data_IF_205255276519
#
_entry.id   IF_205255276519
#
_cell.length_a   1.000
_cell.length_b   1.000
_cell.length_c   1.000
_cell.angle_alpha   90.00
_cell.angle_beta   90.00
_cell.angle_gamma   90.00
#
_symmetry.space_group_name_H-M   'P 1'
#
loop_
_entity.id
_entity.type
_entity.pdbx_description
1 polymer ?
#
# COMPACT_ATOMS: atom_id res chain seq x y z
N UNK A 1 -16.05 -7.20 -62.14
CA UNK A 1 -15.35 -7.62 -62.10
C UNK A 1 -14.06 -6.78 -61.19
N UNK A 2 -14.00 -6.68 -59.77
CA UNK A 2 -12.71 -7.48 -58.90
C UNK A 2 -11.88 -6.74 -59.21
N UNK A 3 -11.29 -5.85 -58.01
CA UNK A 3 -10.96 -5.86 -56.53
C UNK A 3 -10.98 -4.52 -56.00
N UNK A 4 -11.68 -4.49 -54.80
CA UNK A 4 -11.14 -3.66 -54.17
C UNK A 4 -10.18 -4.31 -52.78
N UNK A 5 -9.22 -3.93 -52.35
CA UNK A 5 -9.13 -3.98 -50.91
C UNK A 5 -7.35 -3.38 -50.65
N UNK A 6 -7.07 -2.59 -49.99
CA UNK A 6 -6.68 -2.48 -48.35
C UNK A 6 -5.13 -2.61 -48.29
N UNK A 7 -4.24 -1.52 -48.11
CA UNK A 7 -2.97 -1.94 -46.70
C UNK A 7 -2.53 -0.56 -47.21
N UNK A 8 -1.81 0.62 -46.23
CA UNK A 8 -2.30 0.04 -44.95
C UNK A 8 -2.16 0.87 -43.67
N UNK A 9 -2.65 1.58 -43.13
CA UNK A 9 -3.13 2.56 -42.38
C UNK A 9 -2.05 1.96 -41.28
N UNK A 10 -1.26 2.64 -41.25
CA UNK A 10 -0.04 2.89 -39.96
C UNK A 10 -1.12 3.23 -38.66
N UNK A 11 -1.26 2.15 -38.12
CA UNK A 11 -1.85 2.38 -36.78
C UNK A 11 -0.60 2.80 -35.94
N UNK A 12 -0.14 4.07 -35.33
CA UNK A 12 0.47 3.90 -34.47
C UNK A 12 -0.30 3.59 -33.15
N UNK A 13 0.13 2.45 -32.27
CA UNK A 13 -0.51 2.24 -31.37
C UNK A 13 1.11 2.35 -30.78
N UNK A 14 0.88 3.44 -30.16
CA UNK A 14 1.51 4.41 -28.89
C UNK A 14 1.02 3.62 -27.98
N UNK A 15 1.62 2.28 -27.43
CA UNK A 15 1.10 1.35 -26.50
C UNK A 15 0.72 1.84 -25.17
N UNK A 16 -0.27 1.65 -23.97
CA UNK A 16 -0.42 1.61 -22.75
C UNK A 16 0.96 1.45 -22.03
N UNK A 17 2.25 2.49 -21.92
CA UNK A 17 2.76 2.53 -20.94
C UNK A 17 2.41 2.67 -19.76
N UNK A 18 1.72 1.59 -18.81
CA UNK A 18 1.68 1.26 -17.72
C UNK A 18 2.99 1.64 -17.07
N UNK A 19 3.15 2.90 -17.27
CA UNK A 19 3.84 3.57 -16.12
C UNK A 19 4.01 3.31 -14.58
N UNK A 20 4.63 2.49 -14.25
CA UNK A 20 4.78 1.80 -12.56
C UNK A 20 5.16 2.73 -11.91
N UNK A 21 3.92 3.68 -11.45
CA UNK A 21 4.16 4.99 -10.17
C UNK A 21 5.08 4.50 -9.05
N UNK A 22 5.94 5.19 -8.94
CA UNK A 22 6.69 4.37 -7.95
C UNK A 22 5.93 5.10 -6.32
N UNK A 23 6.05 4.42 -5.06
CA UNK A 23 5.52 4.68 -4.44
C UNK A 23 5.95 6.09 -3.28
N UNK A 24 4.25 6.89 -3.08
CA UNK A 24 5.09 8.41 -2.90
C UNK A 24 5.09 8.32 -1.53
N UNK A 25 6.28 8.61 -0.53
CA UNK A 25 6.92 8.46 0.99
C UNK A 25 5.49 9.58 1.58
N UNK A 26 6.11 10.93 1.01
CA UNK A 26 5.41 12.33 1.49
C UNK A 26 3.64 12.07 1.66
N UNK A 27 3.36 11.69 0.54
CA UNK A 27 2.00 11.34 0.63
C UNK A 27 1.65 10.22 1.79
N UNK A 28 2.56 9.00 1.28
CA UNK A 28 2.18 7.79 2.75
C UNK A 28 2.32 8.53 3.83
N UNK A 29 3.04 9.53 4.45
CA UNK A 29 3.13 10.05 5.85
C UNK A 29 1.80 10.78 5.65
N UNK A 30 1.28 11.52 4.82
CA UNK A 30 0.06 12.30 5.03
C UNK A 30 -1.28 11.28 5.84
N UNK A 31 -1.14 10.33 4.66
CA UNK A 31 -2.06 9.42 4.93
C UNK A 31 -1.73 8.56 6.26
N UNK A 32 -1.01 7.94 6.57
CA UNK A 32 -0.41 8.01 7.72
C UNK A 32 -0.83 8.59 9.18
N UNK A 33 -0.48 9.69 9.18
CA UNK A 33 -0.90 11.06 10.12
C UNK A 33 -3.22 11.18 10.02
N UNK A 34 -3.60 11.19 8.60
CA UNK A 34 -5.18 11.03 8.56
C UNK A 34 -5.57 9.96 9.38
N UNK A 35 -4.73 8.34 9.19
CA UNK A 35 -5.63 7.51 9.28
C UNK A 35 -5.04 7.56 11.30
N UNK A 36 -4.15 8.13 11.95
CA UNK A 36 -4.21 8.21 13.17
C UNK A 36 -3.39 7.04 13.54
N UNK A 37 -2.56 6.11 13.16
CA UNK A 37 -1.83 5.41 13.22
C UNK A 37 -1.05 5.14 14.18
N UNK A 38 -0.52 6.36 14.46
CA UNK A 38 0.32 6.78 15.79
C UNK A 38 -0.68 6.22 17.61
N UNK A 39 -1.54 6.63 16.99
CA UNK A 39 -2.82 6.22 18.20
C UNK A 39 -2.74 5.32 18.65
N UNK A 40 -2.49 3.55 17.54
CA UNK A 40 -2.62 2.52 18.59
C UNK A 40 -1.17 2.07 18.47
N UNK A 41 -0.10 2.26 17.19
CA UNK A 41 1.49 2.09 17.08
C UNK A 41 2.43 2.92 17.80
N UNK A 42 1.61 3.51 18.11
CA UNK A 42 2.71 4.75 19.36
C UNK A 42 2.97 5.74 18.31
N UNK A 43 4.03 6.66 19.22
CA UNK A 43 5.22 7.37 18.72
C UNK A 43 6.37 6.76 18.06
N UNK A 44 6.46 7.60 16.67
CA UNK A 44 7.63 7.21 15.64
C UNK A 44 7.12 5.62 15.26
N UNK A 45 5.74 5.12 15.36
CA UNK A 45 5.29 3.35 15.22
C UNK A 45 6.21 2.69 15.65
N UNK A 46 6.78 2.78 16.93
CA UNK A 46 8.13 1.92 17.64
C UNK A 46 7.87 2.02 18.76
N UNK A 47 6.89 2.49 19.34
CA UNK A 47 6.07 2.56 20.68
C UNK A 47 4.85 2.29 20.50
N UNK A 48 4.04 1.11 20.37
CA UNK A 48 2.94 0.71 20.81
C UNK A 48 2.27 1.02 22.44
N UNK A 49 0.89 1.68 22.21
CA UNK A 49 0.33 1.69 23.65
C UNK A 49 0.25 0.46 24.41
N UNK A 50 0.15 -0.63 23.95
CA UNK A 50 -0.17 -2.28 24.06
C UNK A 50 0.60 -3.02 23.85
N UNK A 51 1.25 -3.89 24.79
CA UNK A 51 2.01 -5.15 23.69
C UNK A 51 1.53 -5.83 22.71
N UNK A 52 0.45 -5.99 22.39
CA UNK A 52 -0.54 -6.59 21.50
C UNK A 52 -0.48 -5.47 19.84
N UNK A 53 -0.73 -4.39 20.21
CA UNK A 53 0.08 -3.65 18.98
C UNK A 53 1.43 -3.94 18.21
N UNK A 54 2.09 -4.34 17.26
CA UNK A 54 3.05 -4.33 16.28
C UNK A 54 3.51 -3.09 16.56
N UNK A 55 4.58 -3.09 16.39
CA UNK A 55 5.95 -2.11 15.89
C UNK A 55 6.17 -1.66 14.35
N UNK A 56 5.65 -1.10 13.61
CA UNK A 56 5.90 -1.27 12.49
C UNK A 56 6.91 -0.20 11.75
N UNK A 57 7.48 0.34 12.18
CA UNK A 57 8.45 1.50 11.78
C UNK A 57 9.88 0.41 11.10
N UNK A 58 10.50 0.86 9.97
CA UNK A 58 11.62 -0.19 9.64
C UNK A 58 11.56 -0.95 9.10
N UNK A 59 9.62 -1.91 9.51
CA UNK A 59 9.49 -2.96 8.46
C UNK A 59 9.59 -2.82 6.97
N UNK A 60 9.48 -3.91 6.15
CA UNK A 60 9.77 -4.34 4.71
C UNK A 60 8.74 -3.58 4.42
N UNK A 61 8.62 -2.75 3.33
CA UNK A 61 7.41 -2.06 2.58
C UNK A 61 6.31 -3.11 1.49
N UNK A 62 7.21 -4.14 1.33
CA UNK A 62 6.37 -5.24 1.01
C UNK A 62 5.34 -5.76 1.66
N UNK A 63 5.55 -6.10 2.85
CA UNK A 63 5.70 -7.25 3.74
C UNK A 63 4.37 -6.07 4.44
N UNK A 64 4.62 -4.61 4.60
CA UNK A 64 3.53 -3.92 5.35
C UNK A 64 2.26 -3.54 4.22
N UNK A 65 2.61 -3.41 3.34
CA UNK A 65 1.73 -3.16 1.87
C UNK A 65 0.81 -4.42 1.48
N UNK A 66 1.42 -5.54 1.53
CA UNK A 66 0.89 -7.30 1.79
C UNK A 66 -0.52 -7.17 3.37
N UNK A 67 0.48 -6.94 4.10
CA UNK A 67 -1.01 -6.72 5.59
C UNK A 67 -1.42 -5.98 5.92
N UNK A 68 -1.39 -4.28 5.07
CA UNK A 68 -2.63 -3.24 5.12
C UNK A 68 -3.21 -4.08 4.05
N UNK A 69 -3.37 -4.32 2.65
CA UNK A 69 -4.27 -5.41 1.81
C UNK A 69 -4.92 -6.29 2.25
N UNK A 70 -4.39 -7.31 3.53
CA UNK A 70 -5.15 -8.06 3.76
C UNK A 70 -5.93 -8.09 4.97
N UNK A 71 -5.71 -6.98 5.63
CA UNK A 71 -6.78 -6.44 6.76
C UNK A 71 -8.09 -5.75 5.69
N UNK A 72 -7.88 -5.15 4.77
CA UNK A 72 -8.78 -4.41 3.69
C UNK A 72 -9.84 -5.88 3.00
N UNK A 73 -9.15 -6.76 2.08
CA UNK A 73 -9.72 -8.03 2.02
C UNK A 73 -10.39 -8.41 3.27
N UNK A 74 -9.84 -8.62 4.12
CA UNK A 74 -10.30 -9.13 5.40
C UNK A 74 -12.01 -8.73 6.26
N UNK A 75 -11.79 -7.51 6.01
CA UNK A 75 -13.06 -6.85 6.31
C UNK A 75 -14.32 -7.19 5.12
N UNK A 76 -14.08 -7.55 3.63
CA UNK A 76 -14.94 -7.68 3.16
C UNK A 76 -15.06 -9.36 2.83
N UNK A 77 -14.40 -10.10 3.10
CA UNK A 77 -14.28 -11.67 3.23
C UNK A 77 -13.45 -11.97 4.33
N UNK A 78 -13.39 -12.66 5.14
CA UNK A 78 -12.71 -12.89 6.77
C UNK A 78 -12.02 -14.55 6.15
N UNK A 79 -12.21 -15.34 5.06
CA UNK A 79 -11.66 -16.31 4.82
C UNK A 79 -10.53 -16.29 3.79
N UNK A 80 -10.68 -15.14 3.46
CA UNK A 80 -9.26 -14.79 2.30
C UNK A 80 -8.27 -13.70 2.52
N UNK A 81 -8.72 -12.96 3.88
CA UNK A 81 -7.98 -12.08 4.37
C UNK A 81 -7.59 -12.37 5.91
N UNK A 82 -6.74 -10.96 6.36
CA UNK A 82 -6.53 -11.14 7.48
C UNK A 82 -7.76 -10.35 8.23
N UNK A 83 -9.01 -11.18 9.54
CA UNK A 83 -9.75 -10.64 10.09
C UNK A 83 -9.23 -9.83 11.24
N UNK A 84 -9.08 -8.88 11.28
CA UNK A 84 -9.29 -7.99 12.24
C UNK A 84 -10.22 -6.72 12.62
N UNK A 85 -11.25 -6.69 13.01
CA UNK A 85 -12.26 -5.90 12.92
C UNK A 85 -11.65 -3.95 12.91
N UNK A 86 -10.63 -4.08 13.93
CA UNK A 86 -10.04 -2.57 13.92
C UNK A 86 -8.83 -2.19 13.13
N UNK A 87 -8.24 -2.95 12.43
CA UNK A 87 -7.41 -2.71 11.23
C UNK A 87 -8.28 -2.95 9.90
N UNK A 88 -9.18 -3.45 9.85
CA UNK A 88 -10.19 -3.80 8.56
C UNK A 88 -10.79 -2.54 8.66
N UNK A 89 -11.13 -2.08 9.35
CA UNK A 89 -11.94 -0.16 9.28
C UNK A 89 -10.71 0.69 9.35
N UNK A 90 -9.71 0.13 9.61
CA UNK A 90 -8.60 2.17 9.32
C UNK A 90 -8.15 1.67 8.16
N UNK A 91 -7.49 0.41 7.02
CA UNK A 91 -7.78 0.89 6.07
C UNK A 91 -9.00 0.48 5.06
N UNK A 92 -10.26 -0.04 5.28
CA UNK A 92 -10.89 0.30 4.08
C UNK A 92 -11.03 1.14 3.22
N UNK A 93 -10.98 2.68 3.81
CA UNK A 93 -11.00 4.08 2.81
C UNK A 93 -9.85 4.34 2.03
N UNK A 94 -8.82 3.60 2.02
CA UNK A 94 -7.47 3.42 1.02
C UNK A 94 -7.55 2.83 0.01
N UNK A 95 -7.45 3.98 -1.24
CA UNK A 95 -6.88 2.71 -2.31
C UNK A 95 -5.44 1.76 -2.31
N UNK A 96 -5.45 1.02 -3.54
CA UNK A 96 -4.42 0.00 -2.94
C UNK A 96 -3.03 1.05 -3.38
N UNK A 97 -2.97 2.34 -4.10
CA UNK A 97 -2.09 3.14 -4.18
C UNK A 97 -1.74 4.00 -3.32
N UNK A 98 -2.44 4.28 -2.25
CA UNK A 98 -2.67 4.93 -0.95
C UNK A 98 -1.76 3.75 0.36
N UNK A 99 -2.28 2.39 0.26
CA UNK A 99 -1.53 1.21 0.62
C UNK A 99 0.19 1.26 0.55
N UNK A 100 0.57 1.45 -0.81
CA UNK A 100 1.93 1.18 -1.32
C UNK A 100 2.60 3.06 -0.63
N UNK A 101 1.90 3.62 -1.02
CA UNK A 101 2.85 5.16 0.04
C UNK A 101 2.58 4.92 1.37
N UNK A 102 1.80 4.52 1.75
CA UNK A 102 2.09 4.56 3.68
C UNK A 102 2.83 3.41 3.89
N UNK A 103 3.16 2.13 3.11
CA UNK A 103 4.00 0.94 3.35
C UNK A 103 5.50 1.47 3.25
N UNK A 104 5.33 2.44 2.43
CA UNK A 104 7.04 2.69 1.96
C UNK A 104 7.19 3.79 2.98
N UNK A 105 6.23 5.01 3.40
CA UNK A 105 6.87 5.80 4.32
C UNK A 105 7.20 5.20 5.62
N UNK A 106 6.40 4.22 6.25
CA UNK A 106 6.77 3.19 7.20
C UNK A 106 7.74 2.74 7.11
N UNK A 107 8.04 1.88 6.09
CA UNK A 107 9.49 1.30 5.98
C UNK A 107 10.62 1.98 6.05
N UNK A 108 10.56 3.40 5.71
CA UNK A 108 11.44 4.47 5.94
C UNK A 108 11.80 4.65 7.27
N UNK A 109 10.71 4.70 8.17
CA UNK A 109 10.99 5.41 9.87
C UNK A 109 12.07 4.05 10.48
N UNK A 110 12.91 5.03 11.15
CA UNK A 110 13.83 4.72 12.03
C UNK A 110 12.89 3.44 12.83
N UNK A 111 13.48 2.06 12.80
CA UNK A 111 12.80 1.09 13.57
C UNK A 111 13.75 -0.26 14.25
N UNK A 112 13.58 -1.51 14.74
CA UNK A 112 14.20 -1.89 14.82
C UNK A 112 14.48 -3.10 13.73
N UNK A 113 13.85 -3.05 12.97
CA UNK A 113 13.98 -4.36 11.65
C UNK A 113 15.14 -3.32 10.67
N UNK A 114 15.52 -2.27 11.06
CA UNK A 114 16.09 -1.46 9.67
C UNK A 114 17.53 -2.45 9.59
N UNK A 115 17.33 -2.79 7.97
CA UNK A 115 18.56 -3.34 7.24
C UNK A 115 19.27 -1.94 7.21
N UNK A 116 20.49 -1.97 8.06
CA UNK A 116 21.62 -1.96 8.33
C UNK A 116 22.69 -2.25 7.10
N UNK A 117 22.62 -1.25 5.71
CA UNK A 117 23.77 -1.25 4.80
C UNK A 117 24.53 -1.11 5.19
#
# INVERSE_FOLDING_TARGET
MKFALITAVMLSSIGLVNVANAANKEKGQALVEKANCASCHGAGLNAPILPAYPKLAGQYSDYLYYALKAYKVGNGNAQFGRNNAVMGSQVQNFSDADLQDMAAYISSLPGNFVVKK
#
